data_IF_549485796903
#
_entry.id   IF_549485796903
#
_cell.length_a   1.000
_cell.length_b   1.000
_cell.length_c   1.000
_cell.angle_alpha   90.00
_cell.angle_beta   90.00
_cell.angle_gamma   90.00
#
_symmetry.space_group_name_H-M   'P 1'
#
loop_
_entity.id
_entity.type
_entity.pdbx_description
1 polymer ?
#
# COMPACT_ATOMS: atom_id res chain seq x y z
N UNK A 1 -28.23 -35.14 19.73
CA UNK A 1 -27.51 -35.86 18.03
C UNK A 1 -28.23 -35.58 16.82
N UNK A 2 -27.22 -34.39 16.29
CA UNK A 2 -27.42 -34.64 14.82
C UNK A 2 -25.92 -33.64 14.36
N UNK A 3 -25.13 -34.36 14.01
CA UNK A 3 -23.97 -33.18 13.42
C UNK A 3 -24.54 -33.67 11.37
N UNK A 4 -24.67 -31.77 11.41
CA UNK A 4 -24.53 -31.55 10.09
C UNK A 4 -23.52 -31.50 9.47
N UNK A 5 -23.24 -32.57 8.87
CA UNK A 5 -22.08 -32.13 7.42
C UNK A 5 -21.84 -30.62 6.68
N UNK A 6 -21.51 -30.20 6.91
CA UNK A 6 -21.30 -29.01 5.85
C UNK A 6 -19.89 -29.33 5.39
N UNK A 7 -20.04 -29.81 3.70
CA UNK A 7 -18.90 -30.13 2.77
C UNK A 7 -18.52 -29.04 2.60
N UNK A 8 -16.97 -28.95 2.64
CA UNK A 8 -15.71 -27.90 1.91
C UNK A 8 -15.58 -27.98 0.69
N UNK A 9 -15.91 -27.23 0.36
CA UNK A 9 -15.35 -27.36 -1.50
C UNK A 9 -14.41 -25.80 -1.71
N UNK A 10 -13.50 -26.61 -2.15
CA UNK A 10 -12.03 -25.49 -2.27
C UNK A 10 -12.27 -24.31 -2.63
N UNK A 11 -11.94 -23.10 -2.00
CA UNK A 11 -11.47 -21.99 -2.92
C UNK A 11 -10.11 -22.04 -4.13
N UNK A 12 -10.56 -21.73 -5.06
CA UNK A 12 -9.11 -21.52 -5.99
C UNK A 12 -9.44 -20.04 -6.21
N UNK A 13 -8.25 -19.14 -5.53
CA UNK A 13 -8.27 -17.78 -5.88
C UNK A 13 -7.22 -17.87 -7.19
N UNK A 14 -7.12 -17.30 -8.67
CA UNK A 14 -6.83 -17.24 -9.95
C UNK A 14 -6.98 -15.77 -10.17
N UNK A 15 -5.93 -14.77 -10.12
CA UNK A 15 -4.92 -14.32 -10.66
C UNK A 15 -5.58 -13.72 -12.50
N UNK A 16 -5.44 -12.33 -12.55
CA UNK A 16 -5.11 -11.74 -13.38
C UNK A 16 -3.78 -12.00 -14.38
N UNK A 17 -2.99 -12.00 -15.45
CA UNK A 17 -2.21 -11.97 -16.38
C UNK A 17 -1.49 -11.12 -15.94
N UNK A 18 -0.21 -11.11 -16.12
CA UNK A 18 0.77 -9.85 -16.53
C UNK A 18 1.40 -10.44 -17.17
N UNK A 19 1.42 -9.78 -18.56
CA UNK A 19 2.06 -9.69 -20.13
C UNK A 19 3.25 -8.68 -20.16
N UNK A 20 4.65 -9.35 -20.13
CA UNK A 20 5.90 -8.72 -20.10
C UNK A 20 6.24 -8.78 -21.47
N UNK A 21 7.20 -7.74 -22.18
CA UNK A 21 8.64 -7.87 -22.55
C UNK A 21 8.33 -7.34 -24.50
N UNK A 22 8.74 -6.47 -25.00
CA UNK A 22 8.62 -5.81 -26.33
C UNK A 22 9.90 -4.74 -26.42
N UNK A 23 10.74 -4.68 -27.34
CA UNK A 23 11.72 -3.48 -26.40
C UNK A 23 11.54 -3.02 -28.19
N UNK A 24 11.62 -1.67 -27.92
CA UNK A 24 11.47 -0.44 -29.31
C UNK A 24 12.77 0.43 -29.08
N UNK A 25 13.80 -0.12 -29.83
CA UNK A 25 14.85 1.06 -30.47
C UNK A 25 14.57 1.93 -31.63
N UNK A 26 14.54 3.34 -31.18
CA UNK A 26 15.06 4.24 -32.56
C UNK A 26 15.64 5.35 -32.18
N UNK A 27 16.70 5.64 -32.20
CA UNK A 27 17.17 7.07 -32.39
C UNK A 27 16.61 8.18 -33.48
N UNK A 28 16.49 9.23 -33.42
CA UNK A 28 17.05 10.00 -34.14
C UNK A 28 17.50 11.50 -33.55
N UNK A 29 18.98 11.64 -33.50
CA UNK A 29 19.81 13.01 -34.56
C UNK A 29 19.68 14.09 -34.22
N UNK A 30 20.87 14.52 -33.73
CA UNK A 30 21.47 16.04 -33.82
C UNK A 30 20.86 17.34 -34.61
N UNK A 31 20.49 17.88 -33.83
CA UNK A 31 20.24 19.11 -34.60
C UNK A 31 21.08 20.54 -33.88
N UNK A 32 22.09 20.72 -34.65
CA UNK A 32 22.80 22.07 -34.25
C UNK A 32 22.14 23.19 -34.11
N UNK A 33 22.73 24.05 -33.29
CA UNK A 33 22.62 25.63 -32.54
C UNK A 33 23.65 26.46 -33.32
N UNK A 34 22.77 27.20 -34.62
CA UNK A 34 23.81 27.93 -35.06
C UNK A 34 23.67 29.30 -34.60
N UNK A 35 25.06 30.07 -34.08
CA UNK A 35 25.42 30.61 -33.82
C UNK A 35 24.83 32.30 -34.28
N UNK A 36 24.07 33.29 -33.93
CA UNK A 36 23.71 34.46 -34.89
C UNK A 36 24.03 35.88 -33.51
N UNK A 37 24.85 36.41 -34.03
CA UNK A 37 25.36 37.53 -33.72
C UNK A 37 24.45 38.76 -34.10
N UNK A 38 23.86 39.70 -32.91
CA UNK A 38 23.09 40.89 -34.02
C UNK A 38 23.57 41.80 -33.07
N UNK A 39 23.49 43.37 -33.42
CA UNK A 39 24.34 44.28 -32.81
C UNK A 39 23.58 45.06 -32.07
N UNK A 40 24.54 45.81 -31.13
CA UNK A 40 24.30 46.75 -30.44
C UNK A 40 22.66 48.08 -30.82
N UNK A 41 22.29 48.43 -29.78
CA UNK A 41 21.50 49.49 -29.99
C UNK A 41 21.31 50.32 -28.61
N UNK A 42 22.51 51.48 -28.58
CA UNK A 42 22.75 52.52 -27.34
C UNK A 42 21.21 53.46 -27.25
N UNK A 43 20.67 53.04 -25.95
CA UNK A 43 19.56 53.60 -25.33
C UNK A 43 20.25 54.04 -24.14
N UNK A 44 19.83 55.84 -24.25
CA UNK A 44 20.42 56.77 -23.55
C UNK A 44 20.00 56.19 -21.87
N UNK A 45 20.82 55.72 -20.73
CA UNK A 45 20.17 55.43 -19.63
C UNK A 45 19.90 56.94 -18.39
N UNK A 46 18.68 57.15 -17.71
CA UNK A 46 18.24 57.66 -17.05
C UNK A 46 19.00 57.26 -15.62
N UNK A 47 19.28 58.31 -14.28
CA UNK A 47 20.30 57.73 -13.39
C UNK A 47 19.62 56.82 -12.31
N UNK A 48 20.45 55.73 -12.53
CA UNK A 48 20.08 54.70 -11.52
C UNK A 48 20.46 54.96 -9.99
N UNK A 49 19.24 54.99 -9.13
CA UNK A 49 19.17 54.82 -7.76
C UNK A 49 19.91 53.20 -7.42
N UNK A 50 20.72 53.27 -6.55
CA UNK A 50 21.19 52.18 -5.69
C UNK A 50 20.02 50.96 -5.36
N UNK A 51 20.54 49.90 -5.79
CA UNK A 51 19.63 48.67 -5.55
C UNK A 51 19.39 48.64 -3.63
N UNK A 52 18.13 48.21 -3.39
CA UNK A 52 18.36 47.95 -1.94
C UNK A 52 18.70 47.10 -1.48
N UNK A 53 19.30 46.95 -0.46
CA UNK A 53 20.10 46.19 0.11
C UNK A 53 19.23 44.45 -0.30
N UNK A 54 19.75 43.53 -0.12
CA UNK A 54 19.10 42.49 -0.05
C UNK A 54 19.27 41.78 0.89
N UNK A 55 17.16 41.57 0.77
CA UNK A 55 16.15 41.21 2.10
C UNK A 55 17.09 39.66 2.38
N UNK A 56 17.47 39.73 3.46
CA UNK A 56 17.77 38.79 4.11
C UNK A 56 16.27 37.24 3.92
N UNK A 57 17.04 36.50 3.18
CA UNK A 57 15.63 35.16 3.15
C UNK A 57 15.79 34.82 4.65
N UNK A 58 14.82 34.75 5.48
CA UNK A 58 14.45 33.75 6.67
C UNK A 58 15.24 31.91 6.42
N UNK A 59 15.68 31.98 6.99
CA UNK A 59 16.60 30.75 7.08
C UNK A 59 15.43 29.99 7.50
N UNK A 60 15.21 29.15 6.17
CA UNK A 60 14.23 27.92 6.48
C UNK A 60 14.81 26.95 7.56
N UNK A 61 14.66 26.98 7.92
CA UNK A 61 14.71 26.42 9.88
C UNK A 61 14.07 24.81 9.47
N UNK A 62 14.74 23.88 8.83
CA UNK A 62 14.70 22.63 8.45
C UNK A 62 14.21 22.09 9.97
N UNK A 63 12.91 21.77 9.62
CA UNK A 63 12.28 21.03 10.86
C UNK A 63 13.26 19.95 11.62
N UNK A 64 13.58 19.99 13.42
CA UNK A 64 14.90 19.59 13.88
C UNK A 64 13.76 17.83 13.43
N UNK A 65 15.00 17.13 12.61
CA UNK A 65 14.33 15.73 12.05
C UNK A 65 14.41 15.25 13.82
N UNK A 66 13.04 14.65 13.65
CA UNK A 66 12.95 13.68 15.06
C UNK A 66 13.39 12.72 14.99
N UNK A 67 14.17 12.51 16.46
CA UNK A 67 15.00 10.67 16.39
C UNK A 67 13.17 10.15 16.10
N UNK A 68 13.93 8.83 15.13
CA UNK A 68 12.74 7.84 14.82
C UNK A 68 14.26 6.48 14.86
N UNK A 69 13.25 6.07 15.57
CA UNK A 69 14.37 4.46 16.37
C UNK A 69 13.03 3.68 15.53
N UNK A 70 13.36 2.71 14.08
CA UNK A 70 12.72 1.61 13.69
C UNK A 70 12.64 0.84 14.70
N UNK A 71 13.09 0.62 15.14
CA UNK A 71 12.28 -0.65 16.60
C UNK A 71 11.27 -0.89 17.33
N UNK A 72 11.30 0.69 17.44
CA UNK A 72 10.12 1.35 18.47
C UNK A 72 9.06 2.63 17.60
N UNK A 73 8.33 2.35 16.67
CA UNK A 73 8.53 3.78 15.97
C UNK A 73 7.55 4.60 16.69
N UNK A 74 7.37 5.59 16.45
CA UNK A 74 6.54 6.41 17.33
C UNK A 74 4.99 6.25 16.61
N UNK A 75 3.57 6.80 17.57
CA UNK A 75 2.88 6.41 17.01
C UNK A 75 2.09 7.76 16.80
N UNK A 76 2.26 7.97 15.85
CA UNK A 76 1.66 8.90 15.03
C UNK A 76 0.87 9.26 14.17
N UNK A 77 0.10 8.11 13.85
CA UNK A 77 -1.01 7.88 12.85
C UNK A 77 -2.52 8.52 13.48
N UNK A 78 -2.98 9.31 13.32
CA UNK A 78 -4.24 10.15 13.93
C UNK A 78 -5.20 9.86 12.98
N UNK A 79 -5.49 9.41 12.07
CA UNK A 79 -6.57 9.53 10.95
C UNK A 79 -6.47 7.93 10.53
N UNK A 80 -7.25 7.04 10.21
CA UNK A 80 -7.82 5.84 10.24
C UNK A 80 -7.16 5.52 7.89
N UNK A 81 -6.38 5.18 7.83
CA UNK A 81 -6.62 4.85 5.92
C UNK A 81 -7.57 4.52 5.40
N UNK A 82 -8.51 3.60 6.18
CA UNK A 82 -9.65 2.79 4.86
C UNK A 82 -10.99 3.50 5.98
N UNK A 83 -12.14 3.32 5.44
CA UNK A 83 -13.10 2.98 5.77
C UNK A 83 -13.91 1.76 6.84
N UNK A 84 -13.17 1.71 7.80
CA UNK A 84 -13.69 1.21 8.69
C UNK A 84 -14.95 0.07 8.66
N UNK A 85 -15.85 1.02 8.95
CA UNK A 85 -17.27 0.44 8.52
C UNK A 85 -17.80 -0.66 7.49
N UNK A 86 -17.25 -0.82 6.87
CA UNK A 86 -16.72 -1.42 5.33
C UNK A 86 -15.95 -3.00 5.31
N UNK A 87 -14.97 -2.93 6.42
CA UNK A 87 -14.64 -4.26 6.89
C UNK A 87 -14.86 -4.94 7.60
N UNK A 88 -14.68 -6.37 6.95
CA UNK A 88 -15.35 -7.57 7.34
C UNK A 88 -13.86 -8.43 8.57
N UNK A 89 -12.81 -8.52 7.78
CA UNK A 89 -11.40 -9.17 8.27
C UNK A 89 -10.36 -8.34 7.80
N UNK A 90 -9.54 -8.57 8.90
CA UNK A 90 -7.71 -7.90 8.46
C UNK A 90 -6.91 -9.19 8.71
N UNK A 91 -5.97 -9.30 7.17
CA UNK A 91 -5.06 -10.10 7.75
C UNK A 91 -4.06 -9.71 8.64
N UNK A 92 -3.38 -10.80 9.44
CA UNK A 92 -2.40 -9.91 9.81
C UNK A 92 -1.09 -9.65 9.39
N UNK A 93 -0.05 -9.19 10.17
CA UNK A 93 1.45 -8.98 9.53
C UNK A 93 1.88 -10.26 9.18
N UNK A 94 2.92 -10.83 8.72
CA UNK A 94 3.71 -12.09 8.40
C UNK A 94 2.88 -12.83 8.09
N UNK A 95 1.19 -12.67 7.37
CA UNK A 95 0.50 -13.61 7.35
C UNK A 95 0.87 -14.73 6.02
N UNK A 96 0.59 -16.12 5.89
CA UNK A 96 0.07 -16.31 4.76
C UNK A 96 -0.57 -15.99 3.97
N UNK A 97 -1.41 -14.61 3.79
CA UNK A 97 -2.33 -14.11 2.98
C UNK A 97 -1.59 -13.46 1.66
N UNK A 98 -2.07 -13.46 0.52
CA UNK A 98 -1.61 -12.89 -0.90
C UNK A 98 -0.70 -13.76 -1.22
N UNK A 99 0.43 -12.29 -1.20
CA UNK A 99 1.80 -12.91 -1.72
C UNK A 99 2.89 -12.44 -0.90
N UNK A 100 4.22 -12.62 -1.56
CA UNK A 100 5.81 -12.30 -0.68
C UNK A 100 5.50 -11.14 -0.60
N UNK A 101 6.33 -10.49 0.47
CA UNK A 101 6.42 -8.68 0.21
C UNK A 101 7.68 -8.63 1.17
N UNK A 102 8.56 -9.55 1.61
CA UNK A 102 9.87 -9.56 2.53
C UNK A 102 10.92 -9.06 1.69
N UNK A 103 10.70 -9.41 0.22
CA UNK A 103 12.42 -8.86 -0.19
C UNK A 103 12.91 -7.44 0.26
N UNK A 104 13.90 -7.55 0.41
CA UNK A 104 14.88 -6.42 1.15
C UNK A 104 15.20 -6.39 2.46
N UNK A 105 14.23 -7.05 3.13
CA UNK A 105 13.75 -6.54 5.28
C UNK A 105 14.90 -7.65 5.49
N UNK A 106 15.63 -8.47 4.86
CA UNK A 106 16.10 -9.73 5.71
C UNK A 106 15.18 -10.97 6.90
N UNK A 107 13.80 -10.71 5.91
CA UNK A 107 12.92 -11.45 6.25
C UNK A 107 12.35 -12.22 4.82
N UNK A 108 11.95 -13.58 4.64
CA UNK A 108 11.60 -14.11 3.61
C UNK A 108 10.30 -15.33 4.21
N UNK A 109 9.67 -14.89 2.38
CA UNK A 109 8.17 -15.56 2.29
C UNK A 109 6.98 -15.83 3.01
N UNK A 110 6.76 -14.30 3.89
CA UNK A 110 5.70 -13.74 4.02
C UNK A 110 4.80 -12.67 4.23
N UNK A 111 3.93 -11.96 3.95
CA UNK A 111 2.69 -10.92 3.44
C UNK A 111 3.60 -9.73 4.57
N UNK A 112 4.56 -8.62 4.20
CA UNK A 112 4.72 -7.71 5.03
C UNK A 112 3.84 -6.36 4.80
N UNK A 113 2.31 -7.20 4.64
CA UNK A 113 1.02 -6.21 4.30
C UNK A 113 -0.08 -6.76 5.14
N UNK A 114 -1.22 -5.59 5.38
CA UNK A 114 -2.35 -5.99 5.97
C UNK A 114 -3.49 -5.99 4.22
N UNK A 115 -4.04 -7.18 4.34
CA UNK A 115 -5.21 -7.07 3.40
C UNK A 115 -6.76 -7.07 4.46
N UNK A 116 -7.33 -6.12 3.85
CA UNK A 116 -8.62 -5.70 4.92
C UNK A 116 -9.83 -6.04 3.75
N UNK A 117 -10.95 -7.08 3.53
CA UNK A 117 -11.72 -7.46 3.24
C UNK A 117 -13.23 -6.60 3.06
N UNK A 118 -13.71 -6.11 2.48
CA UNK A 118 -15.19 -6.26 2.06
C UNK A 118 -16.01 -6.45 2.90
N UNK A 119 -16.87 -5.95 3.86
CA UNK A 119 -18.19 -6.31 3.93
C UNK A 119 -19.30 -6.93 2.74
N UNK A 120 -20.09 -8.25 2.81
CA UNK A 120 -20.64 -8.53 2.15
C UNK A 120 -20.34 -8.91 0.84
N UNK A 121 -18.95 -9.37 0.43
CA UNK A 121 -18.33 -10.16 -0.51
C UNK A 121 -18.34 -11.71 -0.03
N UNK A 122 -18.60 -12.64 -0.77
CA UNK A 122 -18.82 -13.75 -0.76
C UNK A 122 -18.65 -14.83 -1.52
N UNK A 123 -19.39 -16.15 -1.73
CA UNK A 123 -18.55 -16.89 -2.79
C UNK A 123 -19.53 -16.93 -3.93
N UNK A 124 -20.78 -16.42 -3.89
CA UNK A 124 -21.66 -16.49 -5.15
C UNK A 124 -21.20 -14.99 -5.88
N UNK A 125 -20.62 -14.07 -4.99
CA UNK A 125 -19.97 -13.05 -5.54
C UNK A 125 -18.73 -13.38 -6.26
N UNK A 126 -17.64 -14.12 -5.99
CA UNK A 126 -16.93 -14.34 -6.66
C UNK A 126 -16.71 -15.62 -7.83
N UNK A 127 -18.38 -16.55 -7.88
CA UNK A 127 -18.51 -17.10 -8.84
C UNK A 127 -18.62 -16.08 -10.08
N UNK A 128 -19.66 -15.19 -9.99
CA UNK A 128 -19.90 -14.06 -10.57
C UNK A 128 -18.74 -13.66 -11.39
N UNK A 129 -18.19 -12.92 -10.73
CA UNK A 129 -17.02 -12.49 -10.87
C UNK A 129 -16.09 -13.50 -11.71
N UNK A 130 -15.56 -14.86 -11.60
CA UNK A 130 -15.14 -15.69 -12.36
C UNK A 130 -16.00 -16.01 -13.58
N UNK A 131 -17.29 -15.38 -13.59
CA UNK A 131 -18.20 -16.23 -14.80
C UNK A 131 -18.05 -15.26 -15.99
N UNK A 132 -17.17 -13.99 -15.02
CA UNK A 132 -17.74 -12.41 -16.26
C UNK A 132 -19.30 -12.25 -16.46
N UNK A 133 -19.75 -11.91 -14.90
CA UNK A 133 -21.17 -11.73 -15.26
C UNK A 133 -21.37 -10.52 -13.93
N UNK A 134 -20.30 -10.47 -12.68
CA UNK A 134 -20.22 -9.41 -11.89
C UNK A 134 -20.25 -7.98 -13.05
N UNK A 135 -20.31 -6.92 -11.89
CA UNK A 135 -19.61 -6.18 -12.77
C UNK A 135 -19.52 -4.67 -11.53
N UNK A 136 -18.72 -3.77 -12.28
CA UNK A 136 -18.41 -2.66 -11.14
C UNK A 136 -18.95 -2.16 -10.33
N UNK A 137 -20.07 -2.16 -10.56
CA UNK A 137 -21.55 -1.65 -9.52
C UNK A 137 -21.86 -2.86 -8.55
N UNK A 138 -21.52 -3.62 -8.71
CA UNK A 138 -21.47 -5.03 -7.49
C UNK A 138 -20.57 -4.86 -6.66
N UNK A 139 -19.54 -4.13 -6.89
CA UNK A 139 -18.65 -3.67 -6.25
C UNK A 139 -18.37 -2.91 -4.61
N UNK A 140 -18.60 -3.63 -3.22
CA UNK A 140 -18.67 -2.27 -2.44
C UNK A 140 -17.52 -1.06 -2.61
N UNK A 141 -18.04 0.12 -2.42
CA UNK A 141 -16.96 1.18 -2.39
C UNK A 141 -16.87 1.13 -0.95
N UNK A 142 -15.77 0.99 -0.85
CA UNK A 142 -14.88 1.00 0.62
C UNK A 142 -13.94 2.29 0.11
N UNK A 143 -13.76 3.10 1.23
CA UNK A 143 -13.12 4.46 0.93
C UNK A 143 -11.82 4.53 1.10
N UNK A 144 -10.63 5.29 0.99
CA UNK A 144 -9.48 5.25 1.28
C UNK A 144 -9.23 6.55 1.25
N UNK A 145 -8.31 6.83 2.53
CA UNK A 145 -8.21 8.13 3.35
C UNK A 145 -6.58 8.54 3.41
N UNK A 146 -6.07 9.09 3.44
CA UNK A 146 -4.69 9.83 4.08
C UNK A 146 -4.25 9.98 5.36
N UNK A 147 -3.57 8.75 6.32
CA UNK A 147 -3.61 8.26 7.58
C UNK A 147 -3.02 9.00 8.28
N UNK A 148 -2.09 10.38 7.69
CA UNK A 148 -1.37 12.01 8.39
C UNK A 148 -1.16 13.04 6.77
N UNK A 149 -0.44 13.43 7.21
CA UNK A 149 -0.50 14.67 5.99
C UNK A 149 0.73 13.63 5.49
N UNK A 150 0.60 14.17 4.16
CA UNK A 150 1.54 13.72 3.34
C UNK A 150 1.56 14.22 1.87
N UNK A 151 2.49 13.24 0.68
CA UNK A 151 2.82 13.50 -0.20
C UNK A 151 3.19 11.90 -0.97
N UNK A 152 2.50 12.10 -2.18
CA UNK A 152 2.66 11.05 -2.91
C UNK A 152 4.24 11.18 -3.89
N UNK A 153 4.99 9.85 -3.51
CA UNK A 153 6.14 10.01 -4.27
C UNK A 153 6.63 9.09 -5.18
N UNK A 154 5.52 8.10 -5.32
CA UNK A 154 5.77 7.17 -6.44
C UNK A 154 3.82 6.65 -6.49
N UNK A 155 4.26 6.06 -8.03
CA UNK A 155 3.01 5.74 -8.57
C UNK A 155 2.91 4.81 -9.93
N UNK A 156 2.27 3.70 -9.72
CA UNK A 156 2.35 2.75 -10.59
C UNK A 156 0.73 2.34 -11.39
N UNK A 157 0.23 2.34 -12.11
CA UNK A 157 -0.53 2.17 -13.22
C UNK A 157 -0.91 0.89 -13.39
N UNK A 158 -2.60 0.14 -12.83
CA UNK A 158 -2.71 -1.17 -13.36
C UNK A 158 -4.08 -1.57 -13.73
N UNK A 159 -4.90 -2.06 -13.90
CA UNK A 159 -6.31 -2.03 -14.33
C UNK A 159 -6.69 -3.37 -13.30
N UNK A 160 -8.70 -3.05 -12.31
CA UNK A 160 -9.21 -4.11 -11.79
C UNK A 160 -9.82 -5.15 -12.42
N UNK A 161 -10.14 -5.81 -11.50
CA UNK A 161 -10.85 -7.11 -12.40
C UNK A 161 -11.73 -7.03 -13.57
N UNK A 162 -12.45 -5.46 -13.26
CA UNK A 162 -13.42 -5.43 -13.86
C UNK A 162 -12.76 -4.63 -15.39
N UNK A 163 -11.52 -4.59 -15.59
CA UNK A 163 -10.84 -3.48 -16.72
C UNK A 163 -10.71 -2.53 -16.29
N UNK A 164 -10.79 -1.82 -15.34
CA UNK A 164 -11.07 -0.33 -14.59
C UNK A 164 -9.79 0.36 -14.62
N UNK A 165 -9.25 1.23 -14.58
CA UNK A 165 -7.84 2.26 -13.78
C UNK A 165 -7.82 2.05 -12.47
N UNK A 166 -6.94 1.68 -12.16
CA UNK A 166 -6.26 1.56 -10.49
C UNK A 166 -4.74 1.86 -10.51
N UNK A 167 -4.50 2.51 -8.86
CA UNK A 167 -2.80 2.84 -8.82
C UNK A 167 -2.47 1.90 -7.51
N UNK A 168 -1.14 2.26 -7.68
CA UNK A 168 -0.41 1.24 -6.51
C UNK A 168 0.88 2.50 -6.55
N UNK A 169 0.47 3.36 -4.98
CA UNK A 169 1.33 4.43 -4.65
C UNK A 169 2.34 4.77 -3.16
N UNK A 170 3.18 5.17 -3.26
CA UNK A 170 4.14 5.47 -2.06
C UNK A 170 3.44 6.97 -1.22
N UNK A 171 3.21 6.69 -0.40
CA UNK A 171 2.29 8.50 0.50
C UNK A 171 3.40 8.33 1.57
N UNK A 172 4.46 9.19 1.44
CA UNK A 172 5.38 9.72 2.41
C UNK A 172 4.83 10.49 3.49
N UNK A 173 5.09 10.38 4.95
CA UNK A 173 4.39 11.54 5.66
C UNK A 173 5.54 12.92 5.56
N UNK A 174 4.94 13.83 5.93
CA UNK A 174 5.46 15.30 6.05
C UNK A 174 6.32 15.23 7.39
N UNK A 175 5.70 14.70 8.36
CA UNK A 175 6.42 14.54 9.61
C UNK A 175 7.59 13.90 10.45
N UNK A 176 7.20 12.59 9.29
CA UNK A 176 8.18 11.58 9.16
C UNK A 176 8.58 11.12 8.27
N UNK A 177 9.64 12.10 7.63
CA UNK A 177 9.69 11.25 5.86
C UNK A 177 10.19 9.95 5.43
N UNK A 178 11.25 9.29 6.74
CA UNK A 178 11.45 7.92 6.86
C UNK A 178 10.07 7.22 6.55
N UNK A 179 8.99 7.43 6.68
CA UNK A 179 8.12 6.37 7.06
C UNK A 179 7.28 6.70 5.75
N UNK A 180 6.78 5.89 4.94
CA UNK A 180 5.75 5.93 3.41
C UNK A 180 4.62 4.82 4.17
N UNK A 181 3.62 5.39 3.67
CA UNK A 181 2.35 3.98 3.67
C UNK A 181 2.46 3.64 2.09
N UNK A 182 2.19 2.56 1.63
CA UNK A 182 1.97 1.70 0.53
C UNK A 182 0.43 1.15 0.34
N UNK A 183 0.20 2.12 -0.94
CA UNK A 183 -1.46 1.87 -1.31
C UNK A 183 -1.24 0.73 -2.30
N UNK A 184 -2.69 0.06 -1.44
CA UNK A 184 -2.79 -0.87 -3.08
C UNK A 184 -4.11 -1.00 -3.50
N UNK A 185 -4.26 -1.71 -4.88
CA UNK A 185 -5.60 -1.34 -5.57
C UNK A 185 -6.82 -0.34 -5.40
N UNK A 186 -6.17 0.92 -6.11
CA UNK A 186 -6.81 2.00 -5.58
C UNK A 186 -7.12 3.05 -7.21
N UNK A 187 -8.57 2.74 -6.96
CA UNK A 187 -9.37 3.87 -7.94
C UNK A 187 -9.55 4.99 -6.99
N UNK A 188 -8.20 6.06 -7.82
CA UNK A 188 -7.84 6.82 -7.45
C UNK A 188 -9.12 8.36 -7.29
N UNK A 189 -8.57 8.70 -6.44
CA UNK A 189 -9.47 10.60 -6.96
C UNK A 189 -8.71 11.14 -7.57
N UNK A 190 -9.66 12.02 -8.64
CA UNK A 190 -9.32 12.79 -9.34
C UNK A 190 -7.87 13.72 -9.23
N UNK A 191 -7.36 14.13 -9.89
CA UNK A 191 -5.59 14.84 -9.36
C UNK A 191 -4.62 14.02 -8.44
N UNK A 192 -5.42 12.47 -8.07
CA UNK A 192 -4.05 11.86 -6.91
C UNK A 192 -2.83 11.54 -8.44
N UNK A 193 -1.83 12.17 -7.91
CA UNK A 193 -0.94 12.06 -9.01
C UNK A 193 1.03 12.41 -8.33
N UNK A 194 2.17 11.61 -8.79
CA UNK A 194 3.27 11.48 -7.90
C UNK A 194 3.28 13.63 -7.99
N UNK A 195 3.88 13.76 -6.71
CA UNK A 195 4.05 15.25 -5.81
C UNK A 195 2.55 15.75 -5.49
N UNK A 196 1.40 15.06 -5.42
CA UNK A 196 0.54 15.80 -4.93
C UNK A 196 0.33 15.31 -3.54
N UNK A 197 -0.28 16.94 -2.93
CA UNK A 197 -0.38 16.90 -1.14
C UNK A 197 -1.74 16.49 -0.21
N UNK A 198 -1.98 15.94 0.48
CA UNK A 198 -2.88 15.58 0.97
C UNK A 198 -2.90 15.93 2.62
N UNK A 199 -4.20 16.22 3.35
CA UNK A 199 -4.23 16.68 4.54
C UNK A 199 -4.67 15.13 5.15
N UNK A 200 -4.05 15.01 6.81
CA UNK A 200 -4.76 13.82 7.18
C UNK A 200 -6.16 13.51 7.09
N UNK A 201 -6.62 12.67 6.82
CA UNK A 201 -8.35 12.48 6.46
C UNK A 201 -8.84 12.48 5.50
N UNK A 202 -7.83 13.37 3.74
CA UNK A 202 -8.62 13.48 3.14
C UNK A 202 -8.54 12.11 2.20
N UNK A 203 -10.06 11.71 1.73
CA UNK A 203 -10.36 10.91 0.71
C UNK A 203 -8.67 10.59 -0.74
N UNK A 204 -8.07 9.41 -0.46
CA UNK A 204 -6.97 9.38 -1.90
C UNK A 204 -8.15 8.55 -2.75
N UNK A 205 -9.01 8.07 -2.61
CA UNK A 205 -9.58 7.15 -3.38
C UNK A 205 -10.30 5.91 -2.95
N UNK A 206 -10.87 5.05 -3.64
CA UNK A 206 -11.79 3.63 -3.11
C UNK A 206 -11.07 2.29 -3.07
N UNK A 207 -11.15 1.45 -2.53
CA UNK A 207 -10.55 -0.08 -2.83
C UNK A 207 -11.04 -0.50 -4.22
N UNK A 208 -10.50 -0.85 -5.48
CA UNK A 208 -10.34 -1.17 -6.71
C UNK A 208 -11.32 -2.55 -6.73
N UNK A 209 -11.94 -2.65 -7.94
CA UNK A 209 -12.72 -3.90 -8.23
C UNK A 209 -12.09 -5.33 -8.01
N UNK A 210 -12.60 -5.95 -7.31
CA UNK A 210 -12.22 -7.64 -7.09
C UNK A 210 -11.19 -7.72 -6.65
N UNK A 211 -11.06 -6.64 -5.46
CA UNK A 211 -9.46 -6.82 -4.66
C UNK A 211 -9.65 -6.71 -2.96
N UNK A 212 -8.47 -6.54 -2.20
CA UNK A 212 -8.61 -6.36 -0.73
C UNK A 212 -8.49 -5.16 -0.79
N UNK A 213 -8.90 -4.81 0.43
CA UNK A 213 -7.99 -3.32 0.95
C UNK A 213 -6.54 -3.53 1.46
N UNK A 214 -5.45 -2.76 1.13
CA UNK A 214 -4.34 -2.98 1.24
C UNK A 214 -3.29 -2.19 1.53
N UNK A 215 -2.43 -2.07 2.86
CA UNK A 215 -1.50 -1.47 3.23
C UNK A 215 0.11 -2.01 3.76
N UNK A 216 0.86 -1.29 3.33
CA UNK A 216 1.93 -1.71 3.69
C UNK A 216 2.58 -0.46 4.35
N UNK A 217 3.71 -0.88 5.35
CA UNK A 217 4.31 0.31 5.60
C UNK A 217 6.03 0.08 5.80
N UNK A 218 6.75 1.14 5.09
CA UNK A 218 8.10 1.30 4.74
C UNK A 218 8.88 2.35 5.73
N UNK A 219 10.03 1.58 6.66
CA UNK A 219 10.63 2.87 7.62
C UNK A 219 11.64 2.43 6.45
N UNK A 220 12.80 3.87 6.02
CA UNK A 220 13.32 4.07 5.44
C UNK A 220 14.61 5.10 6.65
N UNK A 221 15.54 4.20 7.23
CA UNK A 221 16.40 4.98 7.98
C UNK A 221 17.87 4.57 7.41
N UNK A 222 18.94 5.56 7.10
CA UNK A 222 20.03 5.04 6.58
C UNK A 222 20.58 4.22 5.60
N UNK A 223 19.63 4.09 4.88
CA UNK A 223 19.10 3.52 3.77
C UNK A 223 18.90 1.93 3.91
N UNK A 224 18.65 1.51 4.91
CA UNK A 224 18.45 0.61 5.43
C UNK A 224 16.18 0.70 5.75
N UNK A 225 15.67 -0.54 4.86
CA UNK A 225 14.64 -0.66 4.85
C UNK A 225 13.66 -1.34 5.74
N UNK A 226 13.04 -1.24 6.13
CA UNK A 226 12.36 -1.84 7.93
C UNK A 226 10.28 -1.95 7.06
N UNK A 227 10.41 -2.50 6.59
CA UNK A 227 8.54 -3.00 6.87
C UNK A 227 7.58 -3.56 8.50
N UNK A 228 6.97 -3.12 8.59
CA UNK A 228 6.21 -2.44 9.67
C UNK A 228 4.78 -2.72 9.42
N UNK A 229 3.95 -3.22 10.70
CA UNK A 229 2.73 -3.04 10.69
C UNK A 229 2.02 -1.79 10.26
N UNK A 230 0.88 -1.58 10.52
CA UNK A 230 0.73 -0.23 10.32
C UNK A 230 0.03 0.26 11.35
N UNK A 231 -0.82 -0.86 12.70
CA UNK A 231 -0.95 -0.98 13.69
C UNK A 231 0.44 -0.59 14.45
N UNK A 232 1.49 -0.47 14.16
CA UNK A 232 3.10 -0.27 14.50
C UNK A 232 2.88 1.61 15.12
N UNK A 233 2.13 2.01 14.02
CA UNK A 233 2.50 3.83 13.93
C UNK A 233 1.17 4.58 14.43
N UNK A 234 0.00 3.70 14.85
CA UNK A 234 -1.71 4.42 15.34
C UNK A 234 -1.41 4.93 16.48
N UNK A 235 -2.15 5.44 16.68
CA UNK A 235 -2.42 5.83 18.05
C UNK A 235 -3.19 5.20 18.71
N UNK A 236 -3.91 5.44 20.28
CA UNK A 236 -4.93 5.20 20.53
C UNK A 236 -6.20 5.17 20.75
N UNK A 237 -6.58 6.65 19.96
CA UNK A 237 -7.66 7.18 19.46
C UNK A 237 -8.14 6.17 17.97
N UNK A 238 -7.20 6.19 17.02
CA UNK A 238 -7.48 5.26 15.84
C UNK A 238 -7.43 3.82 16.61
N UNK A 239 -6.90 3.30 17.09
CA UNK A 239 -7.01 1.76 17.83
C UNK A 239 -8.06 1.40 18.24
N UNK A 240 -8.57 2.95 19.35
CA UNK A 240 -9.90 2.44 19.47
C UNK A 240 -11.23 2.16 18.55
N UNK A 241 -10.99 3.00 17.39
CA UNK A 241 -11.90 2.03 16.96
C UNK A 241 -11.72 0.69 16.45
N UNK A 242 -10.83 0.07 16.20
CA UNK A 242 -10.88 -1.36 16.17
C UNK A 242 -11.30 -2.42 16.79
N UNK A 243 -10.97 -2.15 18.10
CA UNK A 243 -11.09 -2.14 19.43
C UNK A 243 -12.49 -2.64 19.54
N UNK A 244 -13.74 -1.08 19.34
CA UNK A 244 -15.24 -1.20 18.86
C UNK A 244 -15.50 -2.56 17.70
N UNK A 245 -14.88 -2.66 17.24
CA UNK A 245 -15.09 -3.87 16.56
C UNK A 245 -14.21 -5.49 16.64
N UNK A 246 -13.91 -4.91 17.86
CA UNK A 246 -13.59 -6.68 18.36
C UNK A 246 -11.84 -6.95 18.84
N UNK A 247 -11.27 -5.92 18.24
CA UNK A 247 -9.95 -6.16 18.05
C UNK A 247 -8.98 -6.02 19.92
N UNK A 248 -8.56 -6.92 20.09
CA UNK A 248 -8.78 -6.88 21.56
C UNK A 248 -6.67 -6.30 22.00
N UNK A 249 -5.74 -6.46 21.11
CA UNK A 249 -5.04 -5.81 21.26
C UNK A 249 -4.01 -6.17 20.00
N UNK A 250 -3.10 -4.40 19.31
CA UNK A 250 -1.96 -4.57 18.45
C UNK A 250 -1.43 -6.01 18.44
N UNK A 251 -0.94 -7.01 18.87
CA UNK A 251 -0.39 -7.95 18.59
C UNK A 251 -1.04 -9.11 18.19
N UNK A 252 -2.75 -9.20 18.39
CA UNK A 252 -3.54 -10.45 17.59
C UNK A 252 -3.40 -10.09 15.91
N UNK A 253 -2.88 -8.74 15.52
CA UNK A 253 -2.55 -8.60 14.15
C UNK A 253 -1.16 -8.57 13.17
N UNK A 254 -0.29 -9.22 14.38
CA UNK A 254 0.88 -9.32 13.98
C UNK A 254 1.13 -10.76 14.45
N UNK A 255 1.84 -11.49 13.41
CA UNK A 255 2.58 -12.61 13.53
C UNK A 255 4.03 -12.13 14.00
N UNK A 256 4.60 -12.77 14.75
CA UNK A 256 5.86 -12.29 15.24
C UNK A 256 7.00 -12.58 14.35
N UNK A 257 8.00 -12.33 13.68
CA UNK A 257 9.41 -12.70 13.11
C UNK A 257 9.70 -13.65 13.74
N UNK A 258 9.87 -14.21 15.00
CA UNK A 258 10.48 -15.53 15.41
C UNK A 258 9.06 -16.40 15.63
N UNK A 259 8.18 -16.40 15.14
CA UNK A 259 6.81 -17.25 15.05
C UNK A 259 6.61 -17.86 13.66
N UNK A 260 7.07 -16.68 12.73
CA UNK A 260 6.84 -16.92 11.06
C UNK A 260 8.44 -17.64 11.04
N UNK A 261 9.33 -17.77 11.56
CA UNK A 261 10.83 -18.29 11.03
C UNK A 261 10.80 -19.59 11.89
N UNK A 262 9.84 -19.75 13.01
CA UNK A 262 9.60 -21.02 13.22
C UNK A 262 8.27 -21.68 12.15
N UNK A 263 8.10 -20.96 12.02
CA UNK A 263 6.49 -21.63 11.25
C UNK A 263 6.62 -21.08 9.42
N UNK A 264 7.54 -21.29 8.74
CA UNK A 264 7.89 -21.28 7.51
C UNK A 264 6.71 -21.30 6.60
N UNK A 265 6.26 -20.36 5.42
CA UNK A 265 5.85 -20.61 4.64
C UNK A 265 6.46 -21.45 3.12
N UNK A 266 5.87 -21.75 1.98
CA UNK A 266 6.23 -21.78 0.87
C UNK A 266 5.92 -21.16 -0.23
N UNK A 267 6.81 -20.23 -0.89
CA UNK A 267 6.10 -19.40 -1.87
C UNK A 267 7.04 -20.41 -3.39
N UNK A 268 5.82 -20.04 -4.57
CA UNK A 268 6.17 -19.91 -5.44
C UNK A 268 7.62 -19.89 -5.87
N UNK A 269 8.49 -21.01 -6.69
CA UNK A 269 9.94 -20.97 -7.12
C UNK A 269 9.83 -19.76 -8.33
N UNK A 270 10.46 -18.72 -8.29
CA UNK A 270 10.58 -17.94 -9.50
C UNK A 270 10.32 -16.24 -9.89
N UNK A 271 9.32 -16.29 -8.88
CA UNK A 271 8.08 -15.25 -8.88
C UNK A 271 9.00 -14.40 -7.83
N UNK A 272 9.53 -12.57 -8.56
CA UNK A 272 9.39 -11.65 -7.27
C UNK A 272 7.97 -11.64 -6.92
N UNK A 273 7.79 -11.74 -5.06
CA UNK A 273 6.68 -11.82 -4.78
C UNK A 273 5.71 -13.31 -5.06
N UNK A 274 6.43 -14.01 -4.45
CA UNK A 274 5.77 -14.95 -4.87
C UNK A 274 4.88 -15.77 -3.80
N UNK A 275 3.43 -16.20 -4.81
CA UNK A 275 2.54 -16.47 -3.93
C UNK A 275 2.84 -18.03 -3.38
N UNK A 276 1.89 -17.49 -2.11
CA UNK A 276 1.87 -18.59 -0.77
C UNK A 276 1.36 -20.33 -1.48
N UNK A 277 1.98 -21.35 -1.31
CA UNK A 277 1.54 -22.35 -2.10
C UNK A 277 1.56 -23.92 -0.71
N UNK A 278 2.11 -23.09 0.56
CA UNK A 278 2.02 -23.94 1.38
C UNK A 278 2.79 -23.39 2.69
N UNK A 279 2.57 -24.41 4.16
CA UNK A 279 2.88 -24.11 5.20
C UNK A 279 3.73 -25.06 5.80
N UNK A 280 4.02 -24.72 7.07
CA UNK A 280 4.87 -25.94 7.79
C UNK A 280 4.24 -27.03 7.99
N UNK A 281 3.03 -27.40 8.21
CA UNK A 281 1.98 -28.30 8.46
C UNK A 281 1.30 -28.56 7.25
N UNK A 282 1.35 -28.42 5.99
CA UNK A 282 0.54 -28.91 4.56
C UNK A 282 1.38 -28.21 3.66
N UNK A 283 1.86 -29.48 2.35
CA UNK A 283 2.13 -29.40 1.45
C UNK A 283 0.60 -29.12 0.30
N UNK A 284 -0.35 -29.79 0.56
CA UNK A 284 -1.42 -29.70 0.01
C UNK A 284 -2.52 -28.04 0.13
N UNK A 285 -1.95 -27.96 -1.85
CA UNK A 285 -2.80 -26.51 -1.98
C UNK A 285 -4.39 -25.78 -1.51
N UNK A 286 -5.14 -27.20 -1.63
CA UNK A 286 -6.31 -27.15 -0.92
C UNK A 286 -6.44 -26.72 0.57
N UNK A 287 -5.65 -27.50 1.32
CA UNK A 287 -5.62 -27.41 2.77
C UNK A 287 -4.75 -26.14 3.07
N UNK A 288 -3.91 -25.27 2.33
CA UNK A 288 -3.83 -24.72 2.40
C UNK A 288 -4.36 -23.50 2.08
N UNK A 289 -5.09 -23.37 0.99
CA UNK A 289 -6.16 -22.47 0.84
C UNK A 289 -7.16 -22.04 2.35
N UNK A 290 -7.46 -23.75 2.55
CA UNK A 290 -8.47 -23.00 3.93
C UNK A 290 -7.25 -22.64 4.61
N UNK A 291 -6.40 -23.13 5.43
CA UNK A 291 -5.60 -22.70 6.55
C UNK A 291 -5.42 -21.01 6.03
N UNK A 292 -5.13 -20.89 5.39
CA UNK A 292 -4.87 -18.83 4.38
C UNK A 292 -5.81 -17.75 5.06
N UNK A 293 -7.40 -18.85 5.00
CA UNK A 293 -8.55 -18.37 5.37
C UNK A 293 -9.00 -18.33 6.45
N UNK A 294 -7.92 -18.85 7.58
CA UNK A 294 -8.52 -18.95 9.10
C UNK A 294 -7.70 -18.01 10.09
N UNK A 295 -8.10 -18.36 11.27
CA UNK A 295 -8.24 -17.31 12.19
C UNK A 295 -6.18 -17.05 12.79
N UNK A 296 -5.70 -17.87 12.15
CA UNK A 296 -4.23 -18.10 12.34
C UNK A 296 -3.63 -16.97 11.28
N UNK A 297 -4.22 -16.40 10.65
CA UNK A 297 -3.80 -15.75 9.04
C UNK A 297 -5.06 -14.55 9.43
N UNK A 298 -6.32 -14.10 10.38
CA UNK A 298 -6.91 -13.36 9.79
C UNK A 298 -7.31 -13.16 11.23
N UNK A 299 -7.84 -11.60 11.49
CA UNK A 299 -9.15 -11.36 12.49
C UNK A 299 -10.16 -10.63 12.38
N UNK A 300 -11.33 -11.24 12.52
CA UNK A 300 -12.43 -11.25 12.34
C UNK A 300 -12.90 -9.93 12.50
N UNK A 301 -13.84 -8.89 12.20
CA UNK A 301 -14.45 -7.91 12.81
C UNK A 301 -16.02 -8.16 12.96
N UNK A 302 -16.38 -7.19 13.99
CA UNK A 302 -17.53 -7.07 14.61
C UNK A 302 -18.99 -6.02 14.66
#
# INVERSE_FOLDING_TARGET
MQRSLHAAIPFVLVALLGVACGPAGASPTTTALTTTTTAATTTTAAPILPPPPPMSQPATTQPAQQSFDPANPPRFVHHNFIDLSMIAMISKFRSGVGHDFSQGTGETCRSMKHYLEPVGIDDAFWQKLRAGQAKPEDWPQVGYFAPVDGEVVDMRQATDAFGEPEVQFMFQSVEYPQVSFLFFHVRAVDGLAVGSRFTAGEPLGTVAGGSSGEIGVSLIVDHHETLVSFFELVDDDVFAEYQARGVESISELIISREERDANPLQCEPGSDHGRFIANSSTTDKAEYDQWSMGPDNWVFLH
#
